data_IF_084917139988
#
_entry.id   IF_084917139988
#
_cell.length_a   1.000
_cell.length_b   1.000
_cell.length_c   1.000
_cell.angle_alpha   90.00
_cell.angle_beta   90.00
_cell.angle_gamma   90.00
#
_symmetry.space_group_name_H-M   'P 1'
#
loop_
_entity.id
_entity.type
_entity.pdbx_description
1 polymer ?
#
# COMPACT_ATOMS: atom_id res chain seq x y z
N UNK A 1 13.89 -14.16 -0.05
CA UNK A 1 15.44 -13.88 0.00
C UNK A 1 16.27 -14.41 -1.09
N UNK A 2 16.48 -13.94 -1.98
CA UNK A 2 17.49 -14.33 -3.39
C UNK A 2 18.94 -13.52 -3.75
N UNK A 3 19.48 -14.65 -3.99
CA UNK A 3 20.62 -13.99 -5.14
C UNK A 3 20.89 -14.90 -6.00
N UNK A 4 21.03 -14.40 -7.02
CA UNK A 4 21.20 -15.45 -8.35
C UNK A 4 22.36 -16.60 -8.29
N UNK A 5 22.55 -17.58 -8.33
CA UNK A 5 23.73 -18.39 -8.68
C UNK A 5 23.26 -18.90 -10.28
N UNK A 6 23.81 -18.87 -10.98
CA UNK A 6 24.59 -19.24 -12.24
C UNK A 6 25.18 -20.64 -11.77
N UNK A 7 25.01 -22.06 -11.69
CA UNK A 7 25.41 -23.02 -11.36
C UNK A 7 26.15 -23.17 -12.18
N UNK A 8 27.44 -22.81 -12.69
CA UNK A 8 28.48 -23.55 -13.54
C UNK A 8 29.35 -24.19 -12.77
N UNK A 9 28.52 -25.69 -12.93
CA UNK A 9 29.24 -27.23 -12.64
C UNK A 9 29.78 -27.10 -10.86
N UNK A 10 28.98 -27.44 -10.75
CA UNK A 10 28.99 -28.76 -9.06
C UNK A 10 27.91 -29.89 -9.38
N UNK A 11 28.16 -30.82 -10.16
CA UNK A 11 27.68 -32.44 -9.61
C UNK A 11 27.11 -32.63 -8.76
N UNK A 12 25.89 -32.47 -8.85
CA UNK A 12 25.09 -32.79 -7.88
C UNK A 12 25.28 -34.45 -8.34
N UNK A 13 25.64 -35.58 -7.19
CA UNK A 13 25.18 -37.02 -7.85
C UNK A 13 23.62 -37.95 -8.23
N UNK A 14 23.57 -37.52 -9.27
CA UNK A 14 22.37 -37.97 -9.76
C UNK A 14 22.83 -39.42 -10.25
N UNK A 15 22.54 -40.00 -8.66
CA UNK A 15 22.43 -41.79 -8.76
C UNK A 15 21.89 -42.15 -10.26
N UNK A 16 22.53 -42.40 -11.41
CA UNK A 16 22.33 -42.54 -12.67
C UNK A 16 21.91 -44.46 -12.51
N UNK A 17 20.62 -44.53 -12.08
CA UNK A 17 19.80 -46.02 -11.69
C UNK A 17 18.38 -46.11 -12.10
N UNK A 18 17.94 -45.32 -12.44
CA UNK A 18 16.23 -44.95 -12.46
C UNK A 18 15.80 -44.83 -13.68
N UNK A 19 16.70 -45.55 -15.08
CA UNK A 19 15.79 -46.03 -16.05
C UNK A 19 15.19 -47.27 -16.29
N UNK A 20 14.32 -47.72 -15.36
CA UNK A 20 14.01 -48.95 -15.33
C UNK A 20 12.57 -49.26 -14.02
N UNK A 21 11.58 -48.84 -14.11
CA UNK A 21 10.50 -48.89 -13.92
C UNK A 21 9.51 -47.73 -13.47
N UNK A 22 8.26 -47.65 -14.03
CA UNK A 22 7.17 -45.96 -14.60
C UNK A 22 6.93 -45.71 -13.02
N UNK A 23 7.75 -45.03 -12.11
CA UNK A 23 7.66 -44.12 -11.31
C UNK A 23 6.55 -42.52 -11.81
N UNK A 24 5.95 -43.06 -11.62
CA UNK A 24 5.06 -41.79 -11.64
C UNK A 24 5.97 -40.24 -11.41
N UNK A 25 6.46 -39.58 -11.80
CA UNK A 25 6.90 -38.45 -11.53
C UNK A 25 6.43 -37.58 -9.82
N UNK A 26 6.64 -37.20 -9.26
CA UNK A 26 6.01 -36.45 -8.15
C UNK A 26 5.31 -35.25 -8.44
N UNK A 27 3.89 -35.23 -8.20
CA UNK A 27 3.02 -33.83 -8.76
C UNK A 27 3.78 -32.97 -8.51
N UNK A 28 3.63 -32.04 -9.22
CA UNK A 28 4.42 -31.00 -9.54
C UNK A 28 4.22 -29.94 -8.38
N UNK A 29 5.32 -29.85 -7.48
CA UNK A 29 5.02 -29.09 -6.18
C UNK A 29 4.91 -27.29 -6.55
N UNK A 30 3.84 -27.27 -6.81
CA UNK A 30 3.20 -25.91 -7.23
C UNK A 30 4.00 -25.29 -5.86
N UNK A 31 5.00 -24.73 -5.81
CA UNK A 31 5.90 -23.63 -4.93
C UNK A 31 5.14 -22.20 -5.64
N UNK A 32 4.27 -22.31 -4.67
CA UNK A 32 3.20 -20.75 -4.92
C UNK A 32 3.37 -20.08 -4.13
N UNK A 33 4.63 -19.45 -4.58
CA UNK A 33 5.02 -17.50 -3.37
C UNK A 33 4.15 -16.97 -3.03
N UNK A 34 4.30 -17.10 -1.71
CA UNK A 34 3.22 -16.67 -0.48
C UNK A 34 2.77 -15.12 -0.84
N UNK A 35 1.89 -14.85 -1.21
CA UNK A 35 0.71 -13.69 -1.19
C UNK A 35 1.13 -12.86 -0.30
N UNK A 36 0.87 -11.26 -0.42
CA UNK A 36 1.42 -10.33 1.13
C UNK A 36 -0.42 -11.04 2.06
N UNK A 37 0.00 -11.17 3.43
CA UNK A 37 -1.31 -11.96 4.16
C UNK A 37 -1.99 -10.38 4.83
N UNK A 38 -3.42 -10.35 4.10
CA UNK A 38 -4.28 -9.11 4.83
C UNK A 38 -4.67 -9.71 5.85
N UNK A 39 -4.65 -9.08 7.03
CA UNK A 39 -5.16 -8.69 8.04
C UNK A 39 -5.34 -7.36 8.46
N UNK A 40 -6.68 -7.11 7.90
CA UNK A 40 -7.01 -5.61 8.26
C UNK A 40 -6.47 -5.23 9.84
N UNK A 41 -6.75 -6.11 10.87
CA UNK A 41 -6.51 -5.24 12.38
C UNK A 41 -5.02 -5.18 12.36
N UNK A 42 -4.49 -5.91 11.96
CA UNK A 42 -3.01 -5.97 12.12
C UNK A 42 -2.46 -5.03 10.94
N UNK A 43 -2.77 -3.98 10.33
CA UNK A 43 -2.19 -3.54 9.53
C UNK A 43 -1.10 -2.10 10.42
N UNK A 44 0.05 -1.84 9.91
CA UNK A 44 1.14 -0.71 10.19
C UNK A 44 1.43 -0.40 9.25
N UNK A 45 0.30 1.26 9.35
CA UNK A 45 0.37 2.59 8.29
C UNK A 45 0.17 3.52 9.39
N UNK A 46 0.54 4.54 8.63
CA UNK A 46 0.19 6.14 9.31
C UNK A 46 -0.35 6.44 8.16
N UNK A 47 -1.99 6.57 8.22
CA UNK A 47 -3.06 7.26 7.66
C UNK A 47 -3.62 8.28 7.77
N UNK A 48 -3.80 9.17 6.63
CA UNK A 48 -4.66 10.28 6.79
C UNK A 48 -5.92 10.45 5.91
N UNK A 49 -6.58 10.26 6.79
CA UNK A 49 -8.21 10.50 6.33
C UNK A 49 -8.21 11.92 5.64
N UNK A 50 -8.87 12.35 4.41
CA UNK A 50 -9.36 13.32 3.74
C UNK A 50 -10.57 13.56 3.28
N UNK A 51 -11.09 14.56 4.06
CA UNK A 51 -12.53 14.28 3.62
C UNK A 51 -13.09 15.64 3.34
N UNK A 52 -13.70 15.78 1.99
CA UNK A 52 -14.92 16.45 1.30
C UNK A 52 -15.58 16.69 2.35
N UNK A 53 -15.78 18.19 2.80
CA UNK A 53 -16.99 18.89 3.71
C UNK A 53 -17.95 19.93 3.49
N UNK A 54 -17.04 20.13 1.90
CA UNK A 54 -18.06 21.13 0.86
C UNK A 54 -19.51 20.79 1.30
N UNK A 55 -20.45 20.28 1.24
CA UNK A 55 -21.48 19.34 1.11
C UNK A 55 -22.31 18.92 2.29
N UNK A 56 -22.88 18.97 2.95
CA UNK A 56 -24.10 18.37 3.96
C UNK A 56 -24.29 17.01 3.91
N UNK A 57 -24.89 16.63 2.68
CA UNK A 57 -25.20 15.35 2.29
C UNK A 57 -23.98 14.45 2.27
N UNK A 58 -22.97 14.96 1.77
CA UNK A 58 -21.68 14.44 1.72
C UNK A 58 -20.77 13.83 2.42
N UNK A 59 -20.85 14.78 3.90
CA UNK A 59 -20.07 14.39 4.68
C UNK A 59 -20.98 13.53 5.22
N UNK A 60 -22.55 13.38 5.31
CA UNK A 60 -22.83 12.09 6.10
C UNK A 60 -22.87 10.83 5.55
N UNK A 61 -22.60 10.77 3.82
CA UNK A 61 -22.38 9.31 3.06
C UNK A 61 -20.92 9.18 3.25
N UNK A 62 -19.96 9.84 3.10
CA UNK A 62 -18.63 9.73 3.89
C UNK A 62 -18.00 9.34 5.49
N UNK A 63 -19.18 9.93 6.41
CA UNK A 63 -18.68 9.02 7.65
C UNK A 63 -19.23 8.03 7.68
N UNK A 64 -20.18 7.41 7.08
CA UNK A 64 -20.98 6.03 6.75
C UNK A 64 -19.60 5.59 6.70
N UNK A 65 -19.09 5.67 5.51
CA UNK A 65 -18.48 5.01 4.22
C UNK A 65 -16.57 4.92 5.30
N UNK A 66 -16.31 5.41 6.08
CA UNK A 66 -15.15 5.77 7.02
C UNK A 66 -15.42 4.41 7.97
N UNK A 67 -16.44 4.80 8.76
CA UNK A 67 -16.82 3.94 9.72
C UNK A 67 -16.94 2.68 9.52
N UNK A 68 -17.72 2.29 8.10
CA UNK A 68 -17.94 0.86 7.83
C UNK A 68 -16.33 0.10 7.68
N UNK A 69 -15.48 1.20 6.85
CA UNK A 69 -14.03 0.55 5.99
C UNK A 69 -13.32 1.01 7.37
N UNK A 70 -13.38 1.06 8.65
CA UNK A 70 -12.04 1.37 9.74
C UNK A 70 -12.59 0.78 11.05
N UNK A 71 -13.63 0.31 10.90
CA UNK A 71 -14.10 -0.07 12.09
C UNK A 71 -13.51 -1.59 12.89
N UNK A 72 -12.73 -2.22 12.09
CA UNK A 72 -11.83 -3.52 12.48
C UNK A 72 -10.31 -2.78 12.30
N UNK A 73 -10.15 -1.86 12.03
CA UNK A 73 -8.50 -1.74 12.37
C UNK A 73 -8.34 -1.31 13.47
N UNK A 74 -6.90 -1.69 14.10
CA UNK A 74 -6.41 -1.54 15.36
C UNK A 74 -5.91 -0.19 15.08
N UNK A 75 -6.16 0.95 15.99
CA UNK A 75 -5.98 2.29 15.81
C UNK A 75 -5.24 2.48 17.59
N UNK A 76 -3.73 2.58 17.83
CA UNK A 76 -3.37 2.63 18.90
C UNK A 76 -2.17 3.85 18.67
N UNK A 77 -1.66 4.22 19.96
CA UNK A 77 -0.36 5.02 20.33
C UNK A 77 0.70 4.67 20.67
N UNK A 78 2.03 4.86 20.43
CA UNK A 78 3.21 4.63 20.92
C UNK A 78 4.04 2.44 20.31
N UNK A 79 4.74 2.08 21.15
CA UNK A 79 5.20 1.09 19.90
C UNK A 79 4.16 0.24 19.99
N UNK A 80 4.29 -0.88 18.61
CA UNK A 80 3.11 -1.59 18.93
C UNK A 80 3.28 -1.93 17.28
N UNK A 81 2.38 -3.30 16.91
CA UNK A 81 1.56 -3.45 15.29
C UNK A 81 0.48 -2.68 15.84
N UNK A 82 0.07 -1.80 15.02
CA UNK A 82 -0.78 -0.87 15.05
C UNK A 82 -0.75 0.09 13.81
N UNK A 83 -1.73 0.53 13.56
CA UNK A 83 -1.91 2.01 12.85
C UNK A 83 -2.27 3.01 13.34
N UNK A 84 -1.79 4.27 12.83
CA UNK A 84 -2.21 5.97 13.52
C UNK A 84 -3.00 6.55 12.60
N UNK A 85 -3.92 7.36 12.95
CA UNK A 85 -4.78 7.74 11.65
C UNK A 85 -4.87 9.34 11.94
N UNK A 86 -4.59 9.88 11.41
CA UNK A 86 -5.18 11.43 11.59
C UNK A 86 -6.57 11.66 10.47
N UNK A 87 -7.21 12.55 10.67
CA UNK A 87 -8.57 13.42 9.68
C UNK A 87 -7.59 14.54 9.65
N UNK A 88 -8.15 14.98 8.57
CA UNK A 88 -8.37 16.48 7.47
C UNK A 88 -9.47 16.58 6.71
N UNK A 89 -10.18 17.55 6.95
CA UNK A 89 -11.40 17.96 6.39
C UNK A 89 -10.93 18.98 5.33
N UNK A 90 -11.35 19.06 4.17
CA UNK A 90 -11.06 20.36 3.30
C UNK A 90 -12.44 20.45 2.17
N UNK A 91 -12.60 21.86 2.38
CA UNK A 91 -13.64 22.67 1.52
C UNK A 91 -12.72 23.34 0.62
N UNK A 92 -13.09 24.74 0.49
CA UNK A 92 -12.53 25.95 -0.03
C UNK A 92 -11.02 25.72 0.33
N UNK A 93 -10.75 25.48 1.99
CA UNK A 93 -9.66 25.53 2.62
C UNK A 93 -9.62 24.59 3.34
N UNK A 94 -8.52 23.75 3.57
CA UNK A 94 -8.38 22.73 3.91
C UNK A 94 -7.95 22.72 6.30
N UNK A 95 -8.53 21.69 6.69
CA UNK A 95 -8.41 22.09 8.20
C UNK A 95 -7.88 20.50 8.81
N UNK A 96 -6.62 20.35 9.44
CA UNK A 96 -6.20 19.46 10.24
C UNK A 96 -7.42 19.34 11.40
N UNK A 97 -8.56 19.09 11.43
CA UNK A 97 -8.89 18.21 12.64
C UNK A 97 -8.28 17.42 13.79
N UNK A 98 -7.60 16.28 13.36
CA UNK A 98 -6.94 15.35 13.98
C UNK A 98 -5.34 14.84 13.25
N UNK A 99 -4.73 15.22 14.08
CA UNK A 99 -3.51 14.98 13.74
C UNK A 99 -3.23 13.15 14.28
N UNK A 100 -2.32 12.47 13.66
CA UNK A 100 -1.75 11.32 13.66
C UNK A 100 -1.44 10.69 15.03
N UNK A 101 -1.27 11.43 15.95
CA UNK A 101 -0.94 11.63 17.60
C UNK A 101 -2.28 11.34 18.07
N UNK A 102 -3.66 11.69 17.84
CA UNK A 102 -4.78 11.95 18.63
C UNK A 102 -5.80 10.89 19.09
N UNK A 103 -5.75 10.31 18.14
CA UNK A 103 -6.71 8.74 18.40
C UNK A 103 -6.18 7.86 19.18
N UNK A 104 -6.29 7.43 19.99
CA UNK A 104 -5.75 6.10 21.15
C UNK A 104 -6.57 4.92 21.10
N UNK A 105 -7.87 4.67 20.28
CA UNK A 105 -8.53 3.52 19.94
C UNK A 105 -9.09 3.71 18.31
N UNK A 106 -9.87 2.83 17.99
CA UNK A 106 -11.03 2.87 16.82
C UNK A 106 -11.56 3.25 17.14
N UNK A 107 -12.37 3.12 18.52
CA UNK A 107 -14.41 3.87 18.74
C UNK A 107 -13.65 5.75 18.68
N UNK A 108 -12.69 5.51 19.43
CA UNK A 108 -12.24 7.13 19.26
C UNK A 108 -12.14 8.25 17.81
N UNK A 109 -11.73 7.19 16.65
CA UNK A 109 -11.69 7.59 15.59
C UNK A 109 -13.08 8.10 14.60
N UNK A 110 -13.77 6.68 15.51
CA UNK A 110 -15.09 6.64 14.90
C UNK A 110 -16.51 7.91 15.11
N UNK A 111 -16.09 8.11 17.13
CA UNK A 111 -16.76 9.09 17.40
C UNK A 111 -16.27 10.40 16.28
N UNK A 112 -14.77 10.78 16.27
CA UNK A 112 -14.16 11.74 15.67
C UNK A 112 -15.03 12.09 14.54
N UNK A 113 -15.05 11.27 13.62
CA UNK A 113 -15.47 11.25 12.08
C UNK A 113 -16.92 11.65 12.31
N UNK A 114 -17.53 10.81 12.89
CA UNK A 114 -18.94 11.42 12.92
C UNK A 114 -19.01 13.17 13.63
N UNK A 115 -18.16 14.10 14.29
CA UNK A 115 -18.18 15.14 14.73
C UNK A 115 -17.79 16.47 13.97
N UNK A 116 -17.64 15.76 12.59
CA UNK A 116 -17.00 16.68 11.41
C UNK A 116 -18.12 17.23 11.54
N UNK A 117 -17.65 18.67 10.96
CA UNK A 117 -18.80 19.87 10.78
C UNK A 117 -18.71 20.07 8.58
N UNK A 118 -19.40 20.47 8.37
CA UNK A 118 -19.94 20.82 7.11
C UNK A 118 -19.63 22.35 7.17
N UNK A 119 -19.02 22.83 5.35
CA UNK A 119 -18.63 24.63 5.73
C UNK A 119 -19.48 25.11 4.39
N UNK A 120 -20.27 24.38 3.74
CA UNK A 120 -20.97 24.83 3.06
C UNK A 120 -20.05 25.53 1.58
N UNK A 121 -19.10 25.31 0.74
CA UNK A 121 -18.15 25.93 -0.22
C UNK A 121 -18.30 25.16 -1.03
N UNK A 122 -17.48 25.62 -1.90
CA UNK A 122 -16.59 24.86 -3.07
C UNK A 122 -15.36 24.11 -2.37
N UNK A 123 -15.30 22.43 -3.57
CA UNK A 123 -14.30 21.55 -2.67
C UNK A 123 -13.23 22.08 -3.20
N UNK A 124 -11.79 21.70 -2.67
CA UNK A 124 -10.49 22.18 -3.21
C UNK A 124 -9.95 20.80 -2.89
N UNK A 125 -9.26 19.83 -3.69
CA UNK A 125 -8.57 19.03 -3.60
C UNK A 125 -7.18 19.05 -3.57
N UNK A 126 -6.85 20.32 -4.24
CA UNK A 126 -5.31 20.79 -4.07
C UNK A 126 -5.19 20.63 -2.56
N UNK A 127 -5.62 21.76 -1.92
CA UNK A 127 -5.56 22.19 -0.26
C UNK A 127 -5.59 20.79 0.40
N UNK A 128 -6.92 19.63 0.47
CA UNK A 128 -6.89 18.81 1.18
C UNK A 128 -5.52 17.75 0.95
N UNK A 129 -5.07 17.43 0.13
CA UNK A 129 -3.82 16.69 -0.76
C UNK A 129 -2.34 17.30 -0.12
N UNK A 130 -2.52 18.95 -0.18
CA UNK A 130 -1.30 19.45 0.75
C UNK A 130 -1.25 19.17 1.99
N UNK A 131 -2.68 19.83 2.74
CA UNK A 131 -2.94 19.34 4.50
C UNK A 131 -2.91 17.63 4.88
N UNK A 132 -2.94 17.07 3.87
CA UNK A 132 -2.77 15.29 4.46
C UNK A 132 -1.38 15.33 4.19
N UNK A 133 -0.17 15.34 3.55
CA UNK A 133 1.09 15.48 3.19
C UNK A 133 1.43 15.94 4.82
N UNK A 134 1.20 17.46 4.84
CA UNK A 134 1.70 18.49 6.13
C UNK A 134 1.25 17.10 6.97
N UNK A 135 0.42 16.77 7.33
CA UNK A 135 -0.14 16.05 8.43
C UNK A 135 0.87 14.83 8.66
N UNK A 136 1.30 14.20 7.67
CA UNK A 136 2.33 12.98 7.49
C UNK A 136 3.55 13.35 7.91
N UNK A 137 3.93 14.77 7.29
CA UNK A 137 5.25 14.88 7.48
C UNK A 137 5.22 15.41 9.13
N UNK A 138 4.33 16.35 9.82
CA UNK A 138 4.58 16.12 10.93
C UNK A 138 4.52 14.96 12.21
N UNK A 139 3.66 14.23 12.26
CA UNK A 139 3.82 12.94 12.64
C UNK A 139 4.48 11.93 12.66
N UNK A 140 5.36 12.49 12.03
CA UNK A 140 6.38 11.40 11.76
C UNK A 140 8.13 12.28 12.51
N UNK A 141 8.27 13.33 12.99
CA UNK A 141 9.22 13.43 14.00
C UNK A 141 10.21 12.77 13.73
N UNK A 142 11.13 13.31 14.16
CA UNK A 142 13.07 12.47 14.16
C UNK A 142 12.17 11.13 14.96
N UNK A 143 13.05 9.93 14.55
CA UNK A 143 12.63 8.46 15.03
C UNK A 143 11.89 8.34 15.16
N UNK A 144 10.52 8.59 15.20
CA UNK A 144 9.00 8.36 15.37
C UNK A 144 8.94 6.93 14.05
N UNK A 145 8.53 6.25 14.56
CA UNK A 145 7.91 4.67 13.72
C UNK A 145 8.63 4.76 12.68
N UNK A 146 10.02 4.17 12.56
CA UNK A 146 10.79 3.82 11.42
C UNK A 146 10.04 2.27 10.91
N UNK A 147 10.37 2.14 9.23
CA UNK A 147 9.81 1.34 8.62
C UNK A 147 8.30 1.48 8.30
N UNK A 148 7.99 2.32 8.40
CA UNK A 148 5.89 2.27 8.24
C UNK A 148 6.05 3.01 7.24
N UNK A 149 4.93 2.26 6.33
CA UNK A 149 3.80 3.24 4.89
C UNK A 149 3.11 4.11 5.29
N UNK A 150 2.98 5.20 4.43
CA UNK A 150 1.44 5.91 5.06
C UNK A 150 0.93 6.09 3.52
N UNK A 151 -0.16 6.03 4.01
CA UNK A 151 -1.35 6.43 2.71
C UNK A 151 -2.31 7.35 3.14
N UNK A 152 -3.00 8.41 2.22
CA UNK A 152 -4.23 9.12 2.26
C UNK A 152 -5.42 8.04 1.77
N UNK A 153 -6.12 8.63 2.30
CA UNK A 153 -7.80 8.16 1.60
C UNK A 153 -8.41 9.60 1.68
N UNK A 154 -8.47 9.62 0.49
CA UNK A 154 -8.67 10.80 0.02
C UNK A 154 -10.79 10.69 -0.51
N UNK A 155 -11.86 11.06 0.17
CA UNK A 155 -13.06 10.73 0.15
C UNK A 155 -13.30 12.30 -0.43
N UNK A 156 -14.01 12.08 -1.95
CA UNK A 156 -14.60 13.35 -2.84
C UNK A 156 -15.53 13.26 -3.35
N UNK A 157 -16.48 14.79 -2.90
CA UNK A 157 -17.91 14.92 -3.77
C UNK A 157 -17.63 15.65 -4.95
N UNK A 158 -16.72 15.99 -4.81
CA UNK A 158 -16.65 17.06 -6.22
C UNK A 158 -15.53 17.02 -6.90
N UNK A 159 -14.90 17.23 -8.21
CA UNK A 159 -13.90 17.38 -8.48
C UNK A 159 -13.83 18.74 -9.75
N UNK A 160 -13.22 19.81 -9.13
CA UNK A 160 -13.01 21.20 -10.56
C UNK A 160 -11.79 20.83 -11.40
N UNK A 161 -12.00 20.88 -12.60
CA UNK A 161 -11.40 21.24 -13.52
C UNK A 161 -10.26 21.99 -13.75
N UNK A 162 -10.34 23.15 -12.88
CA UNK A 162 -9.50 24.24 -12.42
C UNK A 162 -8.09 23.69 -11.68
N UNK A 163 -8.51 22.32 -10.65
CA UNK A 163 -7.88 22.29 -9.71
C UNK A 163 -6.94 20.68 -10.64
N UNK A 164 -7.07 20.28 -11.76
CA UNK A 164 -7.18 19.16 -12.06
C UNK A 164 -4.96 19.10 -12.37
N UNK A 165 -4.67 19.59 -12.80
CA UNK A 165 -3.18 20.13 -12.93
C UNK A 165 -2.51 20.04 -11.92
N UNK A 166 -2.98 21.11 -10.67
CA UNK A 166 -2.22 21.19 -9.56
C UNK A 166 -2.39 19.92 -8.88
N UNK A 167 -3.72 20.02 -8.67
CA UNK A 167 -3.62 17.55 -7.91
C UNK A 167 -2.71 17.00 -8.39
N UNK A 168 -2.97 16.76 -9.37
CA UNK A 168 -2.12 15.82 -9.85
C UNK A 168 -0.65 15.85 -9.73
N UNK A 169 0.28 17.40 -9.94
CA UNK A 169 0.81 17.19 -9.52
C UNK A 169 1.88 16.96 -7.81
N UNK A 170 1.04 17.64 -6.92
CA UNK A 170 1.14 16.73 -6.08
C UNK A 170 0.71 15.62 -5.19
N UNK A 171 -0.20 15.00 -6.03
CA UNK A 171 -0.29 13.94 -5.81
C UNK A 171 0.86 12.96 -6.24
N UNK A 172 1.89 13.40 -7.53
CA UNK A 172 2.65 12.57 -8.21
C UNK A 172 3.89 12.83 -6.98
N UNK A 173 4.26 14.05 -6.45
CA UNK A 173 5.15 14.58 -5.24
C UNK A 173 4.66 13.36 -4.05
N UNK A 174 3.32 13.12 -4.03
CA UNK A 174 3.07 12.47 -2.31
C UNK A 174 3.18 10.60 -2.61
N UNK A 175 3.01 10.50 -3.75
CA UNK A 175 3.21 8.91 -4.23
C UNK A 175 4.53 8.96 -4.74
N UNK A 176 5.43 9.89 -5.22
CA UNK A 176 7.15 9.97 -5.34
C UNK A 176 8.14 9.74 -3.89
N UNK A 177 7.17 9.87 -2.56
CA UNK A 177 7.77 10.10 -1.37
C UNK A 177 7.27 8.61 -0.61
N UNK A 178 6.64 7.68 -1.18
CA UNK A 178 6.25 6.43 -0.83
C UNK A 178 4.76 6.23 -0.19
N UNK A 179 3.66 7.43 -0.88
CA UNK A 179 2.41 7.30 -0.36
C UNK A 179 1.81 6.93 -0.87
N UNK A 180 1.24 5.79 -0.53
CA UNK A 180 -0.32 6.05 -1.78
C UNK A 180 -1.63 6.65 -1.43
N UNK A 181 -2.35 7.10 -2.67
CA UNK A 181 -3.44 8.00 -2.36
C UNK A 181 -4.34 6.96 -3.13
N UNK A 182 -5.65 6.82 -1.83
CA UNK A 182 -6.81 5.44 -1.99
C UNK A 182 -7.93 7.03 -1.97
N UNK A 183 -8.63 7.14 -3.13
CA UNK A 183 -9.53 8.00 -4.08
C UNK A 183 -11.10 7.33 -3.68
N UNK A 184 -11.89 7.37 -2.90
CA UNK A 184 -13.65 7.54 -2.81
C UNK A 184 -14.12 8.14 -3.22
N UNK A 185 -14.60 8.27 -4.19
CA UNK A 185 -15.47 8.94 -5.02
C UNK A 185 -16.61 8.88 -4.69
N UNK A 186 -17.95 9.80 -4.16
CA UNK A 186 -19.11 9.67 -4.03
C UNK A 186 -19.87 10.04 -4.61
N UNK A 187 -20.81 9.58 -5.38
CA UNK A 187 -21.58 9.34 -5.65
C UNK A 187 -22.60 10.18 -5.02
N UNK A 188 -23.23 11.60 -5.42
CA UNK A 188 -24.49 12.27 -4.77
C UNK A 188 -25.58 12.22 -6.11
N UNK A 189 -25.58 11.40 -6.53
CA UNK A 189 -27.23 11.37 -7.79
C UNK A 189 -26.90 12.55 -9.31
N UNK A 190 -25.50 13.10 -9.19
CA UNK A 190 -25.26 14.43 -10.00
C UNK A 190 -24.47 13.58 -11.08
N UNK A 191 -24.79 13.35 -12.65
CA UNK A 191 -23.62 12.37 -13.34
C UNK A 191 -22.54 13.32 -13.97
N UNK A 192 -22.76 14.51 -13.84
CA UNK A 192 -21.90 15.86 -14.22
C UNK A 192 -20.40 15.64 -13.26
N UNK A 193 -21.23 15.59 -11.64
CA UNK A 193 -20.00 15.67 -10.84
C UNK A 193 -19.24 14.09 -10.75
N UNK A 194 -20.08 13.38 -11.32
CA UNK A 194 -19.52 11.81 -11.42
C UNK A 194 -18.39 11.14 -12.10
N UNK A 195 -18.80 12.62 -13.14
CA UNK A 195 -18.15 12.18 -14.48
C UNK A 195 -16.49 12.94 -14.11
N UNK A 196 -16.76 14.26 -13.75
CA UNK A 196 -15.51 14.51 -12.87
C UNK A 196 -14.32 13.87 -11.87
N UNK A 197 -15.20 13.38 -10.93
CA UNK A 197 -14.58 12.81 -10.01
C UNK A 197 -13.49 11.39 -10.70
N UNK A 198 -14.60 10.90 -11.79
CA UNK A 198 -13.60 9.85 -12.36
C UNK A 198 -11.95 10.36 -12.80
N UNK A 199 -11.85 11.46 -13.50
CA UNK A 199 -10.82 12.23 -13.37
C UNK A 199 -9.76 11.98 -12.46
N UNK A 200 -10.38 11.54 -10.92
CA UNK A 200 -9.43 11.51 -10.12
C UNK A 200 -8.58 10.01 -10.43
N UNK A 201 -8.71 9.00 -11.11
CA UNK A 201 -8.04 8.05 -11.47
C UNK A 201 -6.05 9.06 -11.64
N UNK A 202 -6.45 10.04 -11.76
CA UNK A 202 -4.63 10.64 -11.87
C UNK A 202 -4.19 10.89 -10.66
N UNK A 203 -4.86 11.70 -10.10
CA UNK A 203 -5.06 11.57 -8.66
C UNK A 203 -4.18 10.33 -7.58
N UNK A 204 -5.39 9.34 -8.04
CA UNK A 204 -4.96 7.98 -6.97
C UNK A 204 -3.81 7.69 -7.54
N UNK A 205 -3.57 6.48 -6.50
CA UNK A 205 -2.16 5.61 -7.09
C UNK A 205 -3.10 4.62 -7.94
N UNK A 206 -2.41 4.15 -9.27
CA UNK A 206 -3.11 3.12 -10.32
C UNK A 206 -3.60 1.87 -9.54
N UNK A 207 -5.09 2.19 -9.78
CA UNK A 207 -6.07 1.05 -9.23
C UNK A 207 -6.70 1.39 -7.83
N UNK A 208 -6.47 2.61 -7.22
CA UNK A 208 -6.91 2.79 -6.24
C UNK A 208 -8.20 3.99 -6.44
N UNK A 209 -8.67 4.18 -7.20
CA UNK A 209 -10.04 4.97 -7.42
C UNK A 209 -11.00 3.69 -7.21
N UNK A 210 -12.13 4.26 -6.20
CA UNK A 210 -13.25 3.07 -6.36
C UNK A 210 -14.50 4.46 -6.11
N UNK A 211 -15.23 4.01 -6.46
CA UNK A 211 -17.04 4.95 -6.13
C UNK A 211 -18.21 4.06 -5.40
N UNK A 212 -18.17 5.00 -4.26
CA UNK A 212 -19.32 4.57 -3.14
C UNK A 212 -20.37 4.03 -3.66
N UNK A 213 -20.93 3.41 -4.79
CA UNK A 213 -21.95 2.51 -5.24
C UNK A 213 -21.08 1.31 -5.34
N UNK A 214 -19.62 0.97 -5.10
CA UNK A 214 -19.56 -0.37 -5.16
C UNK A 214 -19.98 -1.14 -4.59
N UNK A 215 -20.33 -2.38 -5.14
CA UNK A 215 -20.80 -3.68 -4.13
C UNK A 215 -19.90 -3.79 -2.94
N UNK A 216 -19.04 -3.66 -2.76
CA UNK A 216 -17.80 -4.06 -2.25
C UNK A 216 -16.88 -3.19 -1.51
N UNK A 217 -17.42 -1.21 -1.63
CA UNK A 217 -16.26 -0.31 -1.38
C UNK A 217 -15.32 -0.40 -0.12
N UNK A 218 -16.10 -1.20 1.02
CA UNK A 218 -15.44 -1.35 2.03
C UNK A 218 -14.07 -2.42 1.66
N UNK A 219 -14.50 -3.44 0.96
CA UNK A 219 -13.56 -4.53 0.93
C UNK A 219 -12.01 -3.67 0.37
N UNK A 220 -12.38 -2.98 -0.72
CA UNK A 220 -11.88 -2.42 -2.26
C UNK A 220 -10.68 -1.78 -1.06
N UNK A 221 -11.15 -0.54 -0.32
CA UNK A 221 -10.26 0.32 0.37
C UNK A 221 -9.38 -0.47 1.57
N UNK A 222 -10.13 -1.55 2.06
CA UNK A 222 -8.81 -2.21 3.23
C UNK A 222 -7.99 -2.82 2.13
N UNK A 223 -8.68 -3.44 1.28
CA UNK A 223 -7.35 -4.17 0.11
C UNK A 223 -6.50 -3.31 -0.22
N UNK A 224 -6.65 -2.09 -0.57
CA UNK A 224 -5.70 -1.05 -0.94
C UNK A 224 -4.42 -1.02 -0.06
N UNK A 225 -5.20 -0.61 1.43
CA UNK A 225 -4.33 -0.56 2.56
C UNK A 225 -3.68 -1.62 2.71
N UNK A 226 -4.48 -3.01 2.99
CA UNK A 226 -3.19 -3.99 2.73
C UNK A 226 -2.18 -3.87 1.90
N UNK A 227 -2.52 -3.71 0.63
CA UNK A 227 -1.43 -3.54 -0.54
C UNK A 227 -0.60 -2.43 0.01
N UNK A 228 -0.94 -1.53 0.62
CA UNK A 228 0.07 -0.78 0.78
C UNK A 228 0.72 -0.81 1.78
N UNK A 229 0.34 -2.09 2.76
CA UNK A 229 1.29 -2.16 4.16
C UNK A 229 1.85 -3.70 3.10
N UNK A 230 2.06 -4.08 2.36
CA UNK A 230 2.75 -4.98 1.84
C UNK A 230 4.10 -4.40 1.06
N UNK A 231 4.95 -4.19 2.34
CA UNK A 231 6.36 -3.96 2.08
C UNK A 231 7.46 -4.14 1.99
N UNK A 232 8.31 -3.58 1.01
CA UNK A 232 9.86 -3.94 2.11
C UNK A 232 10.80 -3.04 2.62
N UNK A 233 11.49 -3.59 3.51
CA UNK A 233 12.32 -2.19 4.63
C UNK A 233 13.32 -1.50 3.85
N UNK A 234 13.90 -1.00 3.58
CA UNK A 234 14.82 -0.27 2.80
C UNK A 234 15.98 -1.04 2.66
N UNK A 235 16.51 -0.75 1.05
CA UNK A 235 17.49 -1.49 0.50
C UNK A 235 16.76 -3.13 0.22
N UNK A 236 16.19 -3.38 0.22
CA UNK A 236 15.08 -4.44 -0.13
C UNK A 236 13.93 -4.45 -1.27
N UNK A 237 13.67 -4.91 -2.38
CA UNK A 237 13.22 -4.86 -3.73
C UNK A 237 11.38 -5.89 -2.93
N UNK A 238 10.38 -5.29 -3.33
CA UNK A 238 9.12 -5.90 -2.98
C UNK A 238 9.35 -6.98 -4.26
N UNK A 239 9.33 -8.50 -4.23
CA UNK A 239 8.53 -9.21 -5.07
C UNK A 239 7.07 -9.00 -5.76
N UNK A 240 6.79 -8.47 -6.86
CA UNK A 240 5.69 -8.29 -7.64
C UNK A 240 6.15 -9.25 -9.10
N UNK A 241 4.30 -9.47 -9.65
CA UNK A 241 4.75 -10.34 -10.52
C UNK A 241 4.90 -9.48 -12.13
N UNK A 242 5.80 -9.64 -12.25
CA UNK A 242 6.50 -8.33 -13.62
C UNK A 242 5.42 -8.58 -15.15
N UNK A 243 5.09 -9.98 -14.97
CA UNK A 243 4.35 -10.40 -16.38
C UNK A 243 3.07 -9.90 -16.61
N UNK A 244 2.78 -10.96 -15.54
CA UNK A 244 1.01 -10.89 -15.25
C UNK A 244 0.00 -9.55 -15.02
N UNK A 245 0.89 -8.61 -13.81
CA UNK A 245 0.32 -7.72 -13.01
C UNK A 245 1.23 -7.48 -11.81
N UNK A 246 2.09 -6.37 -12.33
CA UNK A 246 2.97 -5.75 -11.04
C UNK A 246 1.94 -5.16 -10.14
N UNK A 247 0.77 -5.42 -10.26
CA UNK A 247 0.18 -4.45 -8.55
C UNK A 247 0.01 -5.53 -7.34
N UNK A 248 0.28 -6.67 -8.37
CA UNK A 248 0.13 -7.94 -7.30
C UNK A 248 1.50 -8.32 -6.52
N UNK A 249 1.88 -7.60 -4.85
CA UNK A 249 2.53 -7.61 -4.47
C UNK A 249 2.77 -9.12 -3.52
N UNK A 250 3.99 -9.56 -3.20
CA UNK A 250 4.15 -10.79 -2.41
C UNK A 250 4.93 -10.57 -1.27
N UNK A 251 5.19 -11.49 -0.29
CA UNK A 251 5.40 -11.67 1.37
C UNK A 251 6.76 -11.73 1.27
N UNK A 252 7.85 -11.69 -0.34
CA UNK A 252 8.89 -11.99 0.01
C UNK A 252 9.72 -10.42 -0.67
N UNK A 253 10.79 -10.29 0.41
CA UNK A 253 11.28 -9.31 -0.23
C UNK A 253 12.78 -9.39 -0.71
N UNK A 254 13.67 -9.36 -1.48
CA UNK A 254 14.71 -9.75 -2.80
C UNK A 254 15.61 -8.54 -2.62
N UNK A 255 17.20 -9.43 -2.17
CA UNK A 255 18.03 -8.04 -2.34
C UNK A 255 19.35 -8.61 -3.33
N UNK A 256 19.04 -8.22 -4.19
CA UNK A 256 19.96 -8.45 -5.49
C UNK A 256 21.59 -8.50 -4.95
N UNK A 257 22.52 -9.22 -5.35
CA UNK A 257 23.81 -9.19 -5.30
C UNK A 257 24.68 -8.96 -6.18
N UNK A 258 26.01 -8.83 -6.59
CA UNK A 258 26.29 -9.03 -7.85
C UNK A 258 27.96 -9.52 -8.01
N UNK A 259 28.20 -10.43 -6.60
CA UNK A 259 29.20 -11.25 -6.44
C UNK A 259 29.18 -12.39 -6.51
N UNK A 260 29.79 -13.21 -7.55
CA UNK A 260 29.71 -14.44 -7.59
C UNK A 260 30.66 -15.09 -6.22
N UNK A 261 29.63 -15.97 -6.03
CA UNK A 261 30.04 -16.59 -4.26
C UNK A 261 29.74 -18.68 -4.63
N UNK A 262 30.32 -19.48 -3.70
CA UNK A 262 30.10 -20.66 -4.15
C UNK A 262 28.58 -20.59 -2.80
N UNK A 263 27.88 -21.54 -2.76
CA UNK A 263 26.74 -21.86 -2.06
C UNK A 263 27.01 -21.27 -0.62
N UNK A 264 27.98 -22.22 0.28
CA UNK A 264 28.10 -21.75 1.76
C UNK A 264 28.33 -20.40 1.75
N UNK A 265 29.44 -19.71 1.27
CA UNK A 265 29.61 -18.34 1.22
C UNK A 265 28.21 -17.00 1.03
N UNK A 266 27.46 -17.55 0.14
CA UNK A 266 26.24 -16.73 -0.41
C UNK A 266 25.43 -16.84 0.93
N UNK A 267 24.81 -18.29 1.20
CA UNK A 267 23.85 -18.21 2.03
C UNK A 267 24.33 -18.19 3.18
N UNK A 268 25.59 -17.76 4.00
CA UNK A 268 26.02 -17.02 5.02
C UNK A 268 26.27 -15.67 4.69
N UNK A 269 26.20 -15.23 3.64
CA UNK A 269 26.25 -13.58 3.32
C UNK A 269 24.50 -13.04 3.31
N UNK A 270 23.81 -14.42 2.98
CA UNK A 270 22.55 -13.77 2.78
C UNK A 270 21.88 -13.83 4.69
N UNK A 271 21.92 -14.45 5.39
CA UNK A 271 21.97 -14.91 6.59
C UNK A 271 22.66 -13.17 7.60
N UNK A 272 23.42 -13.27 6.97
CA UNK A 272 24.33 -11.68 7.72
C UNK A 272 23.38 -10.37 7.62
N UNK A 273 23.09 -10.21 5.96
CA UNK A 273 22.36 -9.60 5.18
C UNK A 273 20.92 -8.78 5.99
N UNK A 274 20.25 -10.24 6.53
CA UNK A 274 19.03 -10.10 6.84
C UNK A 274 18.92 -10.15 8.23
N UNK A 275 19.93 -10.00 9.19
CA UNK A 275 20.20 -10.44 10.53
C UNK A 275 19.70 -11.36 11.06
N UNK A 276 20.56 -12.75 10.48
CA UNK A 276 20.26 -14.18 10.71
C UNK A 276 18.46 -14.53 10.29
N UNK A 277 17.65 -14.07 9.68
CA UNK A 277 16.32 -14.25 9.06
C UNK A 277 16.72 -14.66 7.58
N UNK A 278 17.77 -14.11 6.77
CA UNK A 278 17.80 -13.87 5.61
C UNK A 278 18.18 -15.30 4.71
N UNK A 279 17.44 -15.70 4.04
CA UNK A 279 17.81 -17.29 2.73
C UNK A 279 17.93 -16.55 1.56
N UNK A 280 18.90 -17.94 1.03
CA UNK A 280 18.50 -18.03 -0.49
C UNK A 280 17.36 -18.57 -0.76
N UNK A 281 17.35 -18.10 -2.11
CA UNK A 281 15.66 -18.10 -2.70
C UNK A 281 15.62 -18.45 -3.81
N UNK A 282 14.34 -18.87 -4.55
CA UNK A 282 14.31 -19.94 -4.90
C UNK A 282 13.40 -19.50 -6.47
N UNK A 283 14.37 -19.74 -7.84
CA UNK A 283 13.69 -19.44 -8.91
C UNK A 283 13.30 -20.48 -9.71
N UNK A 284 11.97 -20.76 -9.14
CA UNK A 284 11.47 -21.96 -9.46
C UNK A 284 10.51 -21.38 -10.68
N UNK A 285 10.08 -19.78 -10.96
CA UNK A 285 9.32 -19.45 -11.70
C UNK A 285 9.88 -18.45 -12.36
N UNK A 286 9.39 -18.36 -13.80
CA UNK A 286 10.19 -17.18 -15.52
C UNK A 286 10.08 -16.10 -14.59
N UNK A 287 8.91 -15.71 -14.02
CA UNK A 287 8.29 -14.06 -13.65
C UNK A 287 9.53 -13.65 -12.35
N UNK A 288 9.82 -14.59 -11.48
CA UNK A 288 10.63 -14.70 -10.53
C UNK A 288 12.15 -14.46 -10.91
N UNK A 289 12.38 -15.24 -12.40
CA UNK A 289 13.50 -15.23 -12.57
C UNK A 289 14.17 -13.66 -13.22
N UNK A 290 13.02 -13.33 -14.06
CA UNK A 290 12.78 -12.03 -14.66
C UNK A 290 13.27 -10.73 -13.71
N UNK A 291 12.34 -11.46 -12.46
CA UNK A 291 12.32 -10.34 -11.30
C UNK A 291 13.69 -9.90 -10.89
N UNK A 292 14.57 -11.01 -10.30
CA UNK A 292 15.42 -10.68 -9.76
C UNK A 292 16.98 -10.76 -11.17
N UNK A 293 17.07 -11.30 -12.28
CA UNK A 293 17.62 -10.89 -13.17
C UNK A 293 17.65 -9.40 -13.75
N UNK A 294 16.27 -8.64 -13.55
CA UNK A 294 15.57 -7.41 -14.12
C UNK A 294 16.17 -6.55 -13.10
N UNK A 295 15.59 -6.94 -12.08
CA UNK A 295 17.00 -6.09 -10.41
C UNK A 295 18.42 -5.63 -10.52
N UNK A 296 19.15 -6.37 -11.38
CA UNK A 296 20.76 -6.51 -11.79
C UNK A 296 20.85 -5.39 -12.76
N UNK A 297 20.00 -4.84 -12.98
CA UNK A 297 20.34 -3.35 -13.80
C UNK A 297 19.32 -2.18 -13.15
N UNK A 298 19.26 -2.06 -11.95
CA UNK A 298 18.78 -0.59 -11.51
C UNK A 298 20.04 -0.24 -10.08
#
# INVERSE_FOLDING_TARGET
LVRLFSLTDQSIPISANYFRTGLVLPAKTSYSTRKCPCTFPKLWLDIVIAVDNSADDGIKHISDKITSTFNELVIAQGEGQHSRVGVITYASEAEINYGLDRFRSTEELLEGVLNLNTVDSEANITSGLAAARETLAFGRGPGLRRNVRTAIVLYATDYREEDEETAEKIADLIKADGTDIIVVAIDLGDETKLNALRKLKKVATPGYLFLSTANDLRHQVQHALCMTNCFCKGGWYQYANITEDSTVKYGECLKPAIIDACWNAAKRSCRKSGNGKGYLANEFDLDKHKFIAGGSRI
#
